data_IF_041165571057
#
_entry.id   IF_041165571057
#
_cell.length_a   1.000
_cell.length_b   1.000
_cell.length_c   1.000
_cell.angle_alpha   90.00
_cell.angle_beta   90.00
_cell.angle_gamma   90.00
#
_symmetry.space_group_name_H-M   'P 1'
#
loop_
_entity.id
_entity.type
_entity.pdbx_description
1 polymer ?
#
# COMPACT_ATOMS: atom_id res chain seq x y z
N UNK A 1 3.29 -27.19 15.07
CA UNK A 1 4.32 -27.88 14.57
C UNK A 1 5.58 -27.48 15.51
N UNK A 2 5.95 -28.32 16.35
CA UNK A 2 7.19 -28.44 17.21
C UNK A 2 7.94 -27.85 16.98
N UNK A 3 9.05 -27.41 17.23
CA UNK A 3 10.54 -26.87 17.29
C UNK A 3 10.98 -25.89 18.32
N UNK A 4 12.27 -26.32 19.33
CA UNK A 4 12.24 -25.92 20.60
C UNK A 4 13.69 -25.01 20.38
N UNK A 5 13.70 -24.25 21.35
CA UNK A 5 15.35 -23.41 21.23
C UNK A 5 15.71 -23.37 23.03
N UNK A 6 16.67 -24.40 22.91
CA UNK A 6 17.16 -24.22 24.63
C UNK A 6 18.82 -23.76 23.90
N UNK A 7 19.19 -22.63 24.29
CA UNK A 7 20.71 -22.66 25.02
C UNK A 7 21.46 -22.47 26.13
N UNK A 8 21.87 -23.63 26.35
CA UNK A 8 23.06 -23.77 27.61
C UNK A 8 24.18 -23.39 26.57
N UNK A 9 25.20 -23.03 27.35
CA UNK A 9 26.65 -22.42 26.72
C UNK A 9 27.67 -23.70 26.41
N UNK A 10 28.27 -23.70 25.22
CA UNK A 10 29.71 -23.01 24.62
C UNK A 10 30.26 -23.33 23.58
N UNK A 11 30.96 -22.88 23.06
CA UNK A 11 31.78 -22.71 21.76
C UNK A 11 30.95 -22.06 20.66
N UNK A 12 32.11 -20.30 20.03
CA UNK A 12 31.55 -20.05 19.24
C UNK A 12 32.80 -20.40 18.10
N UNK A 13 31.72 -21.56 17.42
CA UNK A 13 32.32 -21.25 15.68
C UNK A 13 31.25 -21.45 14.63
N UNK A 14 30.98 -21.18 13.59
CA UNK A 14 29.89 -21.18 12.80
C UNK A 14 28.23 -20.61 13.47
N UNK A 15 28.10 -19.75 13.45
CA UNK A 15 26.67 -19.30 13.91
C UNK A 15 25.51 -19.44 12.39
N UNK A 16 26.03 -20.23 11.84
CA UNK A 16 25.45 -20.84 10.63
C UNK A 16 24.51 -22.07 10.12
N UNK A 17 24.34 -22.86 11.28
CA UNK A 17 23.91 -24.01 11.17
C UNK A 17 23.05 -24.86 12.28
N UNK A 18 23.04 -23.98 13.50
CA UNK A 18 22.44 -24.35 14.86
C UNK A 18 21.12 -24.81 14.48
N UNK A 19 20.77 -25.90 15.06
CA UNK A 19 19.56 -26.68 14.99
C UNK A 19 18.82 -25.99 15.63
N UNK A 20 17.92 -24.75 15.80
CA UNK A 20 17.44 -24.17 17.09
C UNK A 20 16.24 -23.81 15.92
N UNK A 21 14.65 -23.61 16.32
CA UNK A 21 13.50 -24.24 16.57
C UNK A 21 13.02 -23.84 17.45
N UNK A 22 11.73 -22.24 16.92
CA UNK A 22 11.08 -22.26 18.06
C UNK A 22 9.57 -22.62 17.99
N UNK A 23 8.65 -22.27 18.88
CA UNK A 23 7.05 -23.02 18.78
C UNK A 23 6.72 -21.84 18.58
N UNK A 24 5.15 -21.90 17.87
CA UNK A 24 4.98 -20.39 16.91
C UNK A 24 2.85 -20.88 17.35
N UNK A 25 3.13 -19.77 17.40
CA UNK A 25 0.77 -19.69 18.34
C UNK A 25 0.16 -19.63 16.92
N UNK A 26 -0.62 -20.02 17.00
CA UNK A 26 -2.16 -21.02 15.54
C UNK A 26 -1.82 -20.06 14.68
N UNK A 27 -1.90 -19.00 15.32
CA UNK A 27 -2.21 -17.75 14.21
C UNK A 27 -1.09 -17.46 12.83
N UNK A 28 0.21 -17.33 13.71
CA UNK A 28 1.75 -17.18 13.35
C UNK A 28 1.95 -18.60 12.50
N UNK A 29 1.22 -19.62 13.25
CA UNK A 29 1.19 -20.99 12.40
C UNK A 29 0.37 -20.82 10.96
N UNK A 30 -0.44 -20.30 10.76
CA UNK A 30 -1.17 -20.49 10.30
C UNK A 30 -0.84 -19.92 8.97
N UNK A 31 -0.57 -18.41 9.22
CA UNK A 31 0.30 -17.44 8.04
C UNK A 31 1.57 -17.89 7.52
N UNK A 32 2.30 -18.65 8.28
CA UNK A 32 3.96 -18.92 7.61
C UNK A 32 2.99 -20.25 6.42
N UNK A 33 2.28 -20.88 6.88
CA UNK A 33 1.84 -22.35 6.25
C UNK A 33 0.95 -21.34 4.70
N UNK A 34 0.08 -20.89 4.90
CA UNK A 34 -0.07 -19.59 4.02
C UNK A 34 1.00 -19.47 2.87
N UNK A 35 2.33 -18.25 3.25
CA UNK A 35 2.97 -17.89 2.42
C UNK A 35 3.59 -18.85 1.83
N UNK A 36 4.31 -20.62 2.78
CA UNK A 36 4.88 -21.31 2.44
C UNK A 36 4.22 -22.00 0.97
N UNK A 37 2.98 -21.96 0.61
CA UNK A 37 2.25 -22.48 -0.28
C UNK A 37 2.24 -21.59 -1.70
N UNK A 38 1.99 -20.28 -1.10
CA UNK A 38 2.17 -19.17 -2.16
C UNK A 38 3.82 -19.06 -2.92
N UNK A 39 4.51 -18.91 -1.87
CA UNK A 39 6.13 -18.99 -2.08
C UNK A 39 7.12 -20.12 -2.86
N UNK A 40 6.50 -21.52 -2.14
CA UNK A 40 6.64 -22.76 -2.44
C UNK A 40 8.52 -22.84 -2.08
N UNK A 41 8.67 -21.73 -0.92
CA UNK A 41 9.99 -22.14 -0.32
C UNK A 41 9.78 -23.14 1.09
N UNK A 42 11.17 -23.63 1.40
CA UNK A 42 11.14 -24.46 2.25
C UNK A 42 10.46 -24.09 3.48
N UNK A 43 10.09 -24.24 4.78
CA UNK A 43 9.81 -23.75 6.25
C UNK A 43 11.04 -22.85 6.74
N UNK A 44 12.31 -23.96 6.80
CA UNK A 44 13.45 -23.17 7.27
C UNK A 44 14.05 -21.64 6.46
N UNK A 45 13.42 -21.94 4.75
CA UNK A 45 13.93 -20.64 4.44
C UNK A 45 13.32 -19.47 4.99
N UNK A 46 11.64 -19.62 4.66
CA UNK A 46 10.71 -18.95 4.37
C UNK A 46 10.53 -17.87 6.26
N UNK A 47 10.75 -18.83 7.49
CA UNK A 47 10.79 -18.78 8.60
C UNK A 47 12.29 -17.51 8.84
N UNK A 48 13.53 -17.96 8.57
CA UNK A 48 14.79 -17.45 8.42
C UNK A 48 14.77 -15.94 7.81
N UNK A 49 13.85 -16.01 6.61
CA UNK A 49 13.45 -14.72 5.74
C UNK A 49 12.70 -14.20 6.34
N UNK A 50 11.80 -14.35 7.04
CA UNK A 50 10.70 -13.43 7.95
C UNK A 50 11.69 -13.00 9.36
N UNK A 51 12.24 -13.87 9.97
CA UNK A 51 12.50 -13.41 11.04
C UNK A 51 14.20 -12.44 10.99
N UNK A 52 14.81 -12.38 9.70
CA UNK A 52 15.42 -11.30 9.07
C UNK A 52 14.75 -9.86 9.04
N UNK A 53 13.73 -10.09 8.39
CA UNK A 53 12.73 -8.70 7.49
C UNK A 53 12.58 -8.68 9.33
N UNK A 54 11.71 -8.87 10.56
CA UNK A 54 10.86 -8.52 11.16
C UNK A 54 12.52 -7.96 12.26
N UNK A 55 13.41 -8.90 12.57
CA UNK A 55 14.63 -7.84 13.18
C UNK A 55 15.47 -6.81 12.64
N UNK A 56 15.23 -6.79 11.36
CA UNK A 56 15.94 -5.38 10.32
C UNK A 56 14.59 -4.17 10.41
N UNK A 57 13.43 -4.30 10.55
CA UNK A 57 12.13 -3.60 10.95
C UNK A 57 12.09 -3.07 12.19
N UNK A 58 12.30 -3.95 12.85
CA UNK A 58 11.96 -3.61 14.60
C UNK A 58 13.26 -3.01 14.82
N UNK A 59 13.97 -2.74 14.67
CA UNK A 59 14.96 -1.62 14.51
C UNK A 59 15.08 -0.52 13.84
N UNK A 60 14.17 -0.27 12.82
CA UNK A 60 14.32 0.92 12.92
C UNK A 60 12.94 1.48 13.74
N UNK A 61 13.47 2.75 14.22
CA UNK A 61 11.90 3.05 15.08
C UNK A 61 10.85 3.38 14.31
N UNK A 62 10.21 2.70 14.23
CA UNK A 62 8.49 3.13 13.15
C UNK A 62 8.12 4.70 13.72
N UNK A 63 8.94 5.89 13.32
CA UNK A 63 8.40 7.50 13.41
C UNK A 63 7.35 6.91 12.32
N UNK A 64 6.39 6.99 12.16
CA UNK A 64 5.44 7.54 11.40
C UNK A 64 5.59 8.39 10.55
N UNK A 65 6.10 8.67 8.99
CA UNK A 65 6.30 9.93 8.46
C UNK A 65 5.00 10.74 8.72
N UNK A 66 5.57 11.50 9.85
CA UNK A 66 4.46 12.98 9.62
C UNK A 66 3.57 13.24 8.62
N UNK A 67 2.61 13.32 8.26
CA UNK A 67 1.38 13.07 6.93
C UNK A 67 2.30 15.07 7.07
N UNK A 68 3.18 15.71 5.75
CA UNK A 68 3.22 17.22 5.78
C UNK A 68 2.69 17.29 4.31
N UNK A 69 1.95 18.03 4.41
CA UNK A 69 0.96 19.03 2.89
C UNK A 69 1.74 20.34 3.04
N UNK A 70 2.47 20.31 1.58
CA UNK A 70 3.02 21.54 1.12
C UNK A 70 1.61 21.80 0.58
N UNK A 71 0.84 22.95 1.31
CA UNK A 71 0.17 24.62 0.14
C UNK A 71 0.68 24.94 -0.76
N UNK A 72 0.07 24.70 -2.21
CA UNK A 72 0.36 25.49 -3.18
C UNK A 72 -0.20 26.65 -3.13
N UNK A 73 0.17 27.63 -3.35
CA UNK A 73 -0.54 29.32 -3.91
C UNK A 73 -1.05 28.95 -5.06
N UNK A 74 -2.52 28.61 -5.13
CA UNK A 74 -3.31 28.39 -6.25
C UNK A 74 -3.72 29.84 -6.84
N UNK A 75 -3.66 30.63 -6.63
CA UNK A 75 -4.07 31.96 -6.77
C UNK A 75 -5.51 31.92 -7.79
N UNK A 76 -6.80 32.31 -7.89
CA UNK A 76 -7.80 32.35 -8.30
C UNK A 76 -7.48 33.75 -9.19
N UNK A 77 -8.01 34.03 -10.21
CA UNK A 77 -8.69 34.72 -10.92
C UNK A 77 -9.45 36.20 -10.28
N UNK A 78 -9.36 37.24 -10.48
CA UNK A 78 -10.58 37.92 -10.04
C UNK A 78 -11.83 37.87 -10.99
N UNK A 79 -12.66 38.02 -9.83
CA UNK A 79 -13.90 37.60 -10.12
C UNK A 79 -14.28 36.01 -9.78
N UNK A 80 -13.50 35.19 -9.75
CA UNK A 80 -13.75 33.93 -9.28
C UNK A 80 -14.06 33.73 -7.20
N UNK A 81 -15.44 33.20 -7.03
CA UNK A 81 -15.27 32.87 -5.89
C UNK A 81 -15.16 31.62 -5.44
N UNK A 82 -13.90 31.47 -4.30
CA UNK A 82 -13.49 30.04 -3.97
C UNK A 82 -14.98 29.24 -3.46
N UNK A 83 -15.70 29.86 -2.29
CA UNK A 83 -16.80 29.20 -1.60
C UNK A 83 -17.78 28.31 -3.04
N UNK A 84 -17.73 29.41 -4.55
CA UNK A 84 -18.71 28.97 -5.61
C UNK A 84 -17.80 27.78 -6.27
N UNK A 85 -16.97 27.47 -6.72
CA UNK A 85 -16.12 26.86 -7.55
C UNK A 85 -17.14 25.71 -8.21
N UNK A 86 -18.13 25.05 -7.43
CA UNK A 86 -18.69 24.26 -8.01
C UNK A 86 -20.13 25.01 -9.06
N UNK A 87 -20.52 25.99 -8.74
CA UNK A 87 -21.27 26.15 -9.55
C UNK A 87 -20.79 27.42 -11.29
N UNK A 88 -19.37 27.24 -11.00
CA UNK A 88 -18.57 27.29 -12.23
C UNK A 88 -18.15 26.20 -13.29
N UNK A 89 -18.40 24.99 -12.22
CA UNK A 89 -18.30 23.69 -12.80
C UNK A 89 -19.65 23.04 -13.42
N UNK A 90 -20.60 23.38 -13.23
CA UNK A 90 -22.02 23.59 -13.46
C UNK A 90 -22.65 24.63 -14.64
N UNK A 91 -21.52 26.02 -14.80
CA UNK A 91 -21.94 26.85 -16.09
C UNK A 91 -21.09 26.33 -16.91
N UNK A 92 -19.89 25.81 -17.09
CA UNK A 92 -19.04 24.98 -17.56
C UNK A 92 -19.95 23.80 -18.41
N UNK A 93 -20.22 23.05 -17.44
CA UNK A 93 -21.26 22.20 -18.51
C UNK A 93 -22.56 22.24 -18.93
N UNK A 94 -23.44 23.25 -18.29
CA UNK A 94 -24.71 23.87 -19.16
C UNK A 94 -24.12 24.11 -20.36
N UNK A 95 -22.88 25.27 -20.83
CA UNK A 95 -22.01 26.05 -22.21
C UNK A 95 -21.74 24.25 -23.15
N UNK A 96 -21.16 23.26 -22.75
CA UNK A 96 -21.40 21.80 -23.21
C UNK A 96 -22.11 21.46 -24.01
N UNK A 97 -23.01 21.70 -23.32
CA UNK A 97 -25.07 20.60 -23.86
C UNK A 97 -24.89 21.66 -24.96
N UNK A 98 -25.59 22.97 -24.88
CA UNK A 98 -25.74 23.98 -26.10
C UNK A 98 -24.77 23.81 -27.40
N UNK A 99 -23.15 23.71 -27.34
CA UNK A 99 -22.39 23.52 -27.94
C UNK A 99 -22.44 22.28 -29.11
N UNK A 100 -22.57 21.10 -28.12
CA UNK A 100 -23.09 19.73 -28.52
C UNK A 100 -24.62 19.59 -29.15
N UNK A 101 -25.60 20.17 -28.86
CA UNK A 101 -26.57 19.77 -29.47
C UNK A 101 -26.65 20.27 -30.73
N UNK A 102 -26.35 22.06 -31.01
CA UNK A 102 -26.07 23.00 -31.76
C UNK A 102 -25.32 22.10 -33.32
N UNK A 103 -23.95 21.01 -32.65
CA UNK A 103 -23.36 20.15 -33.52
C UNK A 103 -23.97 18.51 -33.75
N UNK A 104 -25.33 18.84 -33.77
CA UNK A 104 -26.21 17.23 -33.80
C UNK A 104 -27.49 17.71 -34.20
N UNK A 105 -27.39 18.80 -35.16
CA UNK A 105 -29.02 18.76 -35.55
C UNK A 105 -28.90 18.16 -37.01
N UNK A 106 -30.02 17.50 -37.22
CA UNK A 106 -30.21 16.13 -38.52
C UNK A 106 -30.07 17.19 -39.50
N UNK A 107 -29.70 17.32 -40.67
CA UNK A 107 -30.29 18.30 -42.09
C UNK A 107 -32.01 17.46 -42.28
N UNK A 108 -32.80 18.69 -42.26
CA UNK A 108 -33.95 18.06 -42.53
C UNK A 108 -33.79 17.38 -43.95
N UNK A 109 -35.28 16.70 -44.55
CA UNK A 109 -35.20 16.40 -45.47
C UNK A 109 -35.11 17.40 -47.07
N UNK A 110 -34.64 16.67 -48.30
CA UNK A 110 -34.58 17.43 -49.18
C UNK A 110 -36.13 17.03 -50.28
N UNK A 111 -36.40 18.09 -50.30
CA UNK A 111 -37.82 18.14 -51.96
C UNK A 111 -37.34 18.36 -52.88
#
# INVERSE_FOLDING_TARGET
>A
MHIDIKNEMHHYVNMAGTRTTITLDDDVAREVERLRRLEGKSLRKLINELLRRGLADGRKPSRPRRFRVQPHHCGLKAGVDHERLNQLVDQQQAGRFVESALRSSPKGPDE
#
